data_IF_495255802733
#
_entry.id   IF_495255802733
#
_cell.length_a   1.000
_cell.length_b   1.000
_cell.length_c   1.000
_cell.angle_alpha   90.00
_cell.angle_beta   90.00
_cell.angle_gamma   90.00
#
_symmetry.space_group_name_H-M   'P 1'
#
loop_
_entity.id
_entity.type
_entity.pdbx_description
1 polymer ?
#
# COMPACT_ATOMS: atom_id res chain seq x y z
N UNK A 1 -5.48 11.80 -7.70
CA UNK A 1 -4.24 12.64 -7.16
C UNK A 1 -3.46 11.47 -8.11
N UNK A 2 -2.12 11.93 -8.92
CA UNK A 2 -1.23 10.90 -9.39
C UNK A 2 -0.22 10.95 -8.35
N UNK A 3 -0.41 9.84 -7.98
CA UNK A 3 0.89 9.41 -7.23
C UNK A 3 1.35 8.94 -8.30
N UNK A 4 2.72 8.86 -8.56
CA UNK A 4 3.78 8.08 -9.17
C UNK A 4 4.01 6.50 -8.87
N UNK A 5 4.03 5.75 -9.78
CA UNK A 5 4.00 4.20 -9.14
C UNK A 5 5.63 4.37 -9.60
N UNK A 6 6.42 3.62 -8.65
CA UNK A 6 7.25 3.45 -8.95
C UNK A 6 7.72 1.86 -9.53
N UNK A 7 6.95 0.91 -9.00
CA UNK A 7 7.21 -0.42 -8.61
C UNK A 7 5.64 -1.42 -7.90
N UNK A 8 5.65 -2.61 -8.73
CA UNK A 8 4.10 -3.25 -8.39
C UNK A 8 5.20 -4.59 -8.54
N UNK A 9 5.12 -5.23 -7.16
CA UNK A 9 5.07 -7.22 -7.15
C UNK A 9 3.63 -7.55 -6.91
N UNK A 10 3.48 -8.95 -7.53
CA UNK A 10 2.12 -9.79 -7.11
C UNK A 10 2.78 -10.78 -6.29
N UNK A 11 2.57 -11.10 -5.12
CA UNK A 11 3.31 -12.46 -4.68
C UNK A 11 1.64 -13.06 -4.05
N UNK A 12 1.80 -14.84 -4.76
CA UNK A 12 1.21 -16.08 -4.96
C UNK A 12 1.10 -16.42 -2.83
N UNK A 13 0.19 -16.65 -2.70
CA UNK A 13 -0.17 -16.80 -1.31
C UNK A 13 -1.17 -17.92 -0.82
N UNK A 14 -1.06 -18.64 -0.37
CA UNK A 14 -1.77 -19.80 0.43
C UNK A 14 -3.33 -19.59 0.85
N UNK A 15 -3.33 -19.00 1.06
CA UNK A 15 -4.39 -18.15 2.23
C UNK A 15 -4.06 -18.67 3.93
N UNK A 16 -5.31 -18.84 4.50
CA UNK A 16 -5.11 -18.99 6.00
C UNK A 16 -6.82 -19.83 5.86
N UNK A 17 -6.53 -20.85 5.09
CA UNK A 17 -7.75 -21.76 5.13
C UNK A 17 -9.17 -21.15 4.50
N UNK A 18 -8.82 -19.90 3.60
CA UNK A 18 -10.22 -19.34 3.22
C UNK A 18 -9.97 -19.67 1.92
N UNK A 19 -9.08 -20.14 1.24
CA UNK A 19 -8.48 -20.36 0.12
C UNK A 19 -7.06 -19.40 -0.38
N UNK A 20 -6.53 -19.82 -1.78
CA UNK A 20 -5.31 -19.39 -2.02
C UNK A 20 -5.65 -17.71 -2.32
N UNK A 21 -5.09 -16.95 -2.98
CA UNK A 21 -4.78 -15.38 -3.24
C UNK A 21 -3.11 -14.98 -3.86
N UNK A 22 -3.06 -13.32 -3.75
CA UNK A 22 -2.02 -12.93 -4.22
C UNK A 22 -2.13 -11.36 -2.80
N UNK A 23 -0.99 -11.61 -2.85
CA UNK A 23 -0.57 -10.20 -2.01
C UNK A 23 0.12 -9.39 -3.03
N UNK A 24 -0.62 -7.99 -3.49
CA UNK A 24 0.03 -6.93 -4.64
C UNK A 24 0.42 -6.14 -3.85
N UNK A 25 1.71 -5.77 -4.16
CA UNK A 25 2.21 -4.34 -3.33
C UNK A 25 2.67 -3.49 -4.49
N UNK A 26 2.22 -1.89 -4.83
CA UNK A 26 2.19 -1.00 -4.91
C UNK A 26 3.21 0.05 -4.42
N UNK A 27 4.64 0.41 -4.81
CA UNK A 27 5.33 0.98 -4.19
C UNK A 27 5.34 2.71 -4.84
N UNK A 28 4.86 3.93 -4.78
CA UNK A 28 4.48 4.63 -5.21
C UNK A 28 5.64 5.95 -4.96
N UNK A 29 6.19 6.55 -5.55
CA UNK A 29 6.73 8.09 -4.93
C UNK A 29 6.13 8.92 -4.32
N UNK A 30 6.03 8.87 -2.38
CA UNK A 30 5.50 10.25 -1.86
C UNK A 30 5.50 11.25 -2.60
N UNK A 31 4.09 12.05 -2.66
CA UNK A 31 3.96 13.55 -3.59
C UNK A 31 4.52 14.51 -2.89
N UNK A 32 5.83 14.39 -2.05
CA UNK A 32 6.36 15.24 -1.64
C UNK A 32 7.74 15.25 -2.25
N UNK A 33 8.28 14.15 -2.63
CA UNK A 33 9.15 13.58 -3.56
C UNK A 33 10.51 13.29 -2.62
N UNK A 34 10.11 13.24 -1.53
CA UNK A 34 11.16 12.94 -0.51
C UNK A 34 11.16 11.23 0.24
N UNK A 35 11.07 10.61 -0.44
CA UNK A 35 10.19 9.17 0.22
C UNK A 35 9.11 8.39 -0.37
N UNK A 36 8.80 7.18 -0.03
CA UNK A 36 7.78 6.27 -0.68
C UNK A 36 6.44 6.15 -0.05
N UNK A 37 5.55 5.71 -0.64
CA UNK A 37 4.36 5.37 -0.21
C UNK A 37 3.60 3.91 -0.16
N UNK A 38 3.97 2.80 0.47
CA UNK A 38 3.49 1.24 -0.20
C UNK A 38 2.51 1.27 0.18
N UNK A 39 1.31 0.71 -0.39
CA UNK A 39 0.43 0.10 -0.81
C UNK A 39 0.41 -1.29 -0.75
N UNK A 40 -0.05 -2.42 -0.02
CA UNK A 40 -0.29 -3.75 -0.13
C UNK A 40 -1.81 -4.20 -0.07
N UNK A 41 -1.81 -4.59 -1.16
CA UNK A 41 -3.56 -5.29 -1.09
C UNK A 41 -3.49 -6.90 -1.41
N UNK A 42 -4.16 -7.26 -0.11
CA UNK A 42 -4.14 -8.67 0.39
C UNK A 42 -5.88 -9.36 -0.29
N UNK A 43 -5.11 -10.13 -1.96
CA UNK A 43 -6.50 -10.33 -2.09
C UNK A 43 -6.62 -12.41 -1.93
N UNK A 44 -6.17 -12.29 -0.59
CA UNK A 44 -6.97 -13.32 0.05
C UNK A 44 -7.99 -13.57 0.44
N UNK A 45 -9.11 -14.97 0.17
CA UNK A 45 -10.62 -14.69 0.49
C UNK A 45 -10.32 -14.25 2.10
N UNK A 46 -11.48 -13.70 2.71
CA UNK A 46 -11.72 -13.31 4.03
C UNK A 46 -10.48 -12.68 4.86
N UNK A 47 -9.73 -12.12 3.80
CA UNK A 47 -8.46 -10.62 4.40
C UNK A 47 -8.89 -9.18 4.40
N UNK A 48 -8.30 -8.42 5.45
CA UNK A 48 -8.37 -7.05 4.90
C UNK A 48 -7.53 -6.66 3.27
N UNK A 49 -8.86 -5.76 2.59
CA UNK A 49 -8.70 -5.72 0.80
C UNK A 49 -6.86 -4.98 1.28
N UNK A 50 -6.82 -3.78 1.75
CA UNK A 50 -5.36 -3.56 1.48
C UNK A 50 -5.23 -2.64 2.68
N UNK A 51 -3.52 -2.26 3.42
CA UNK A 51 -2.85 -1.45 3.77
C UNK A 51 -2.21 -0.60 3.31
N UNK A 52 -2.15 1.13 3.93
CA UNK A 52 -1.20 1.97 3.43
C UNK A 52 0.01 1.88 4.34
N UNK A 53 1.41 2.58 3.81
CA UNK A 53 2.24 2.72 4.88
C UNK A 53 3.20 4.02 4.00
N UNK A 54 3.36 5.07 4.81
CA UNK A 54 3.99 6.21 4.50
C UNK A 54 5.92 6.22 4.97
N UNK A 55 6.45 5.56 4.23
CA UNK A 55 8.29 5.42 4.33
C UNK A 55 8.56 7.18 4.07
N UNK A 56 8.20 8.21 3.87
CA UNK A 56 8.36 9.41 4.19
C UNK A 56 7.52 10.28 5.68
N UNK A 57 8.96 10.11 6.59
CA UNK A 57 8.55 10.83 7.77
C UNK A 57 7.97 12.28 7.90
N UNK A 58 8.23 13.32 6.86
CA UNK A 58 7.31 14.48 6.49
C UNK A 58 6.08 14.14 6.52
N UNK A 59 5.78 13.07 5.49
CA UNK A 59 4.35 12.75 5.26
C UNK A 59 3.90 12.19 6.64
N UNK A 60 4.43 11.07 6.81
CA UNK A 60 3.71 10.38 7.85
C UNK A 60 3.81 11.66 9.15
N UNK A 61 4.77 12.38 9.43
CA UNK A 61 4.00 13.26 10.73
C UNK A 61 2.51 14.26 10.10
N UNK A 62 2.88 15.00 8.64
CA UNK A 62 1.93 15.23 8.55
C UNK A 62 0.13 14.70 8.08
N UNK A 63 -0.02 13.57 7.74
CA UNK A 63 -1.02 12.43 7.48
C UNK A 63 -1.31 11.42 8.71
N UNK A 64 -0.47 11.26 9.44
CA UNK A 64 -0.29 10.10 10.29
C UNK A 64 -1.13 9.16 9.67
N UNK A 65 -1.48 8.49 10.13
CA UNK A 65 -2.05 7.07 10.15
C UNK A 65 -3.30 6.85 9.02
N UNK A 66 -2.94 6.50 8.02
CA UNK A 66 -4.07 6.57 6.86
C UNK A 66 -4.26 4.92 6.04
N UNK A 67 -5.75 5.21 5.80
CA UNK A 67 -6.31 3.83 5.27
C UNK A 67 -6.29 3.67 3.93
N UNK A 68 -5.65 4.79 3.36
CA UNK A 68 -6.20 5.01 2.19
C UNK A 68 -5.49 5.86 1.01
N UNK A 69 -4.58 5.45 0.12
CA UNK A 69 -3.90 6.52 -0.74
C UNK A 69 -4.88 8.07 -1.22
N UNK A 70 -6.05 7.87 -1.31
CA UNK A 70 -6.70 9.32 -1.26
C UNK A 70 -6.77 10.19 -0.14
N UNK A 71 -6.28 9.63 0.56
CA UNK A 71 -6.23 10.73 2.72
C UNK A 71 -4.76 11.56 2.06
N UNK A 72 -3.92 10.81 0.84
CA UNK A 72 -2.36 11.63 1.04
C UNK A 72 -2.16 12.65 -0.42
N UNK A 73 -2.31 14.19 0.60
CA UNK A 73 -2.35 15.25 -0.79
C UNK A 73 -0.83 15.91 -0.30
#
# INVERSE_FOLDING_TARGET
MNLNLKSHSSEPHQGYGAGPGTIDTDTYVCPCGKGEVIVTHDRIPGFRESDVMILCDDCREKYGMVNSLSEIK
#
